data_IF_918993519306
#
_entry.id   IF_918993519306
#
_cell.length_a   1.000
_cell.length_b   1.000
_cell.length_c   1.000
_cell.angle_alpha   90.00
_cell.angle_beta   90.00
_cell.angle_gamma   90.00
#
_symmetry.space_group_name_H-M   'P 1'
#
loop_
_entity.id
_entity.type
_entity.pdbx_description
1 polymer ?
#
# COMPACT_ATOMS: atom_id res chain seq x y z
N UNK A 1 -56.55 -30.92 -9.70
CA UNK A 1 -56.17 -30.32 -11.08
C UNK A 1 -54.98 -28.51 -10.73
N UNK A 2 -55.05 -28.46 -9.80
CA UNK A 2 -54.25 -26.87 -9.06
C UNK A 2 -52.83 -27.42 -8.37
N UNK A 3 -52.29 -28.28 -7.84
CA UNK A 3 -51.17 -28.57 -7.49
C UNK A 3 -49.84 -28.60 -8.60
N UNK A 4 -50.68 -29.05 -10.60
CA UNK A 4 -49.63 -28.79 -10.97
C UNK A 4 -49.32 -27.29 -11.65
N UNK A 5 -50.06 -26.26 -11.70
CA UNK A 5 -49.86 -25.11 -12.00
C UNK A 5 -48.83 -24.29 -10.84
N UNK A 6 -49.06 -24.38 -9.44
CA UNK A 6 -47.77 -24.02 -9.02
C UNK A 6 -46.64 -24.59 -8.73
N UNK A 7 -46.10 -26.11 -9.38
CA UNK A 7 -45.00 -26.63 -9.37
C UNK A 7 -44.55 -25.55 -10.67
N UNK A 8 -45.36 -26.04 -11.59
CA UNK A 8 -44.52 -25.30 -13.16
C UNK A 8 -44.21 -23.76 -12.63
N UNK A 9 -45.05 -22.85 -12.12
CA UNK A 9 -44.81 -21.47 -11.61
C UNK A 9 -43.39 -21.76 -11.09
N UNK A 10 -43.53 -22.21 -9.76
CA UNK A 10 -42.16 -22.50 -9.55
C UNK A 10 -40.91 -22.73 -9.99
N UNK A 11 -40.69 -24.22 -11.11
CA UNK A 11 -39.92 -24.22 -12.04
C UNK A 11 -39.69 -23.56 -12.73
N UNK A 12 -40.10 -22.18 -13.32
CA UNK A 12 -40.48 -21.30 -14.28
C UNK A 12 -39.70 -20.15 -13.40
N UNK A 13 -39.55 -19.38 -11.84
CA UNK A 13 -39.01 -18.43 -11.36
C UNK A 13 -37.77 -19.35 -11.02
N UNK A 14 -37.35 -20.45 -11.01
CA UNK A 14 -35.97 -21.25 -10.13
C UNK A 14 -35.03 -21.34 -11.82
N UNK A 15 -35.91 -21.66 -12.95
CA UNK A 15 -35.01 -21.48 -14.05
C UNK A 15 -35.15 -19.81 -14.45
N UNK A 16 -35.64 -18.91 -14.38
CA UNK A 16 -35.42 -17.43 -14.70
C UNK A 16 -34.32 -16.96 -13.68
N UNK A 17 -34.34 -17.01 -12.66
CA UNK A 17 -34.10 -16.92 -11.58
C UNK A 17 -32.20 -17.31 -11.54
N UNK A 18 -32.11 -18.72 -12.22
CA UNK A 18 -30.37 -19.33 -12.15
C UNK A 18 -30.07 -18.60 -13.47
N UNK A 19 -30.72 -18.25 -14.56
CA UNK A 19 -30.17 -17.58 -15.73
C UNK A 19 -30.12 -16.28 -15.52
N UNK A 20 -30.51 -15.54 -14.46
CA UNK A 20 -30.34 -13.92 -14.08
C UNK A 20 -28.76 -14.46 -13.81
N UNK A 21 -28.57 -15.66 -12.48
CA UNK A 21 -27.34 -15.55 -11.68
C UNK A 21 -26.31 -16.14 -12.46
N UNK A 22 -26.28 -16.65 -14.23
CA UNK A 22 -25.26 -17.01 -14.56
C UNK A 22 -24.67 -15.76 -15.90
N UNK A 23 -25.34 -14.50 -15.81
CA UNK A 23 -24.93 -13.48 -16.67
C UNK A 23 -23.80 -12.38 -15.60
N UNK A 24 -23.21 -13.22 -14.67
CA UNK A 24 -21.67 -12.66 -14.22
C UNK A 24 -20.82 -12.00 -15.37
N UNK A 25 -20.68 -10.91 -15.29
CA UNK A 25 -19.68 -10.29 -16.17
C UNK A 25 -18.28 -10.98 -15.57
N UNK A 26 -17.77 -11.59 -16.80
CA UNK A 26 -16.43 -11.96 -16.43
C UNK A 26 -15.45 -10.99 -16.57
N UNK A 27 -15.33 -10.36 -15.58
CA UNK A 27 -14.55 -9.13 -15.40
C UNK A 27 -12.66 -10.32 -15.44
N UNK A 28 -12.52 -10.32 -17.40
CA UNK A 28 -11.31 -10.46 -17.65
C UNK A 28 -9.90 -9.39 -16.82
N UNK A 29 -9.13 -9.67 -15.95
CA UNK A 29 -8.10 -9.71 -15.50
C UNK A 29 -7.13 -9.90 -16.55
N UNK A 30 -7.02 -8.79 -17.26
CA UNK A 30 -6.14 -8.73 -18.55
C UNK A 30 -4.74 -8.75 -17.62
N UNK A 31 -3.74 -9.32 -17.62
CA UNK A 31 -2.43 -9.57 -17.58
C UNK A 31 -1.78 -8.48 -17.66
N UNK A 32 -2.50 -6.88 -17.47
CA UNK A 32 -2.26 -5.87 -18.08
C UNK A 32 -0.47 -5.82 -17.29
N UNK A 33 0.21 -5.69 -18.08
CA UNK A 33 2.08 -5.49 -17.74
C UNK A 33 1.78 -3.78 -17.23
N UNK A 34 2.26 -3.59 -16.01
CA UNK A 34 2.30 -2.78 -15.51
C UNK A 34 3.05 -1.92 -16.09
N UNK A 35 4.11 -2.10 -16.86
CA UNK A 35 5.53 -1.86 -17.43
C UNK A 35 4.87 -1.53 -18.82
N UNK A 36 3.90 -2.07 -19.58
CA UNK A 36 3.72 -2.46 -20.75
C UNK A 36 5.10 -3.21 -21.61
N UNK A 37 5.45 -3.74 -22.85
CA UNK A 37 5.68 -4.36 -23.22
C UNK A 37 7.13 -3.30 -23.92
N UNK A 38 6.90 -1.83 -24.25
CA UNK A 38 8.25 -1.09 -24.83
C UNK A 38 8.24 -0.22 -23.42
N UNK A 39 9.29 0.00 -22.78
CA UNK A 39 9.99 0.50 -21.62
C UNK A 39 10.47 1.46 -22.07
N UNK A 40 10.70 2.44 -22.97
CA UNK A 40 10.70 3.91 -23.73
C UNK A 40 9.16 4.52 -23.26
N UNK A 41 8.25 3.79 -23.41
CA UNK A 41 7.09 4.61 -23.38
C UNK A 41 6.32 3.64 -22.41
N UNK A 42 5.24 4.79 -21.81
CA UNK A 42 4.32 4.46 -20.48
C UNK A 42 3.04 3.87 -21.13
N UNK A 43 2.11 2.83 -21.13
CA UNK A 43 1.33 2.18 -21.36
C UNK A 43 -0.05 3.34 -21.65
N UNK A 44 -0.73 3.04 -22.73
CA UNK A 44 -1.96 3.62 -22.72
C UNK A 44 -2.80 3.69 -21.66
N UNK A 45 -3.63 4.51 -20.81
CA UNK A 45 -4.37 3.90 -19.68
C UNK A 45 -3.90 3.54 -18.44
N UNK A 46 -2.36 3.52 -17.73
CA UNK A 46 -1.74 3.28 -16.99
C UNK A 46 -1.97 4.31 -15.74
N UNK A 47 -2.46 3.59 -14.80
CA UNK A 47 -2.87 4.52 -13.36
C UNK A 47 -1.83 5.71 -13.01
N UNK A 48 -2.08 6.96 -12.78
CA UNK A 48 -1.78 8.11 -12.83
C UNK A 48 -1.78 8.29 -11.09
N UNK A 49 -0.74 8.27 -10.18
CA UNK A 49 -0.80 9.05 -9.08
C UNK A 49 -1.46 10.23 -9.20
N UNK A 50 -2.34 11.29 -8.86
CA UNK A 50 -1.98 12.64 -9.62
C UNK A 50 -1.89 13.37 -7.56
N UNK A 51 -2.02 12.98 -6.50
CA UNK A 51 -2.05 13.62 -5.07
C UNK A 51 -1.27 12.13 -4.27
N UNK A 52 -0.69 12.65 -3.45
CA UNK A 52 -0.18 11.51 -2.10
C UNK A 52 -0.42 12.67 -1.22
N UNK A 53 -1.42 12.08 0.20
CA UNK A 53 -2.10 12.75 0.82
C UNK A 53 -0.95 12.47 2.11
N UNK A 54 -0.29 13.19 2.92
CA UNK A 54 0.81 13.41 4.22
C UNK A 54 0.15 13.35 5.37
N UNK A 55 -0.88 12.55 5.75
CA UNK A 55 -1.59 12.89 7.23
C UNK A 55 -1.02 13.14 8.10
N UNK A 56 -1.32 13.04 9.39
CA UNK A 56 -0.65 13.34 10.52
C UNK A 56 -0.04 11.65 11.30
N UNK A 57 -0.82 11.09 10.37
CA UNK A 57 -0.14 9.79 10.42
C UNK A 57 1.32 9.29 9.88
N UNK A 58 1.10 9.76 8.76
CA UNK A 58 2.18 9.41 7.81
C UNK A 58 3.32 10.57 8.40
N UNK A 59 3.02 11.78 8.41
CA UNK A 59 4.29 12.00 9.12
C UNK A 59 4.74 12.02 10.79
N UNK A 60 4.12 11.20 12.19
CA UNK A 60 4.74 10.76 12.86
C UNK A 60 5.57 9.69 12.59
N UNK A 61 4.80 8.79 11.65
CA UNK A 61 6.18 7.87 11.10
C UNK A 61 7.08 7.80 10.40
N UNK A 62 7.53 9.16 9.39
CA UNK A 62 8.20 9.83 8.99
C UNK A 62 9.03 10.44 9.85
N UNK A 63 8.61 11.35 10.67
CA UNK A 63 9.45 12.12 11.86
C UNK A 63 9.93 11.15 13.11
N UNK A 64 9.78 9.20 12.76
CA UNK A 64 10.28 8.47 13.61
C UNK A 64 11.84 8.67 14.04
N UNK A 65 11.92 8.67 16.00
CA UNK A 65 13.44 8.89 15.91
C UNK A 65 13.96 10.71 16.01
N UNK A 66 13.51 10.84 15.35
CA UNK A 66 14.02 12.49 15.01
C UNK A 66 13.62 13.49 16.35
N UNK A 67 14.30 14.04 17.07
CA UNK A 67 14.15 15.47 17.75
C UNK A 67 12.78 15.98 17.55
N UNK A 68 12.02 16.54 18.79
CA UNK A 68 10.89 17.69 18.57
C UNK A 68 11.11 18.83 18.14
N UNK A 69 10.33 19.39 17.59
CA UNK A 69 10.15 20.81 16.92
C UNK A 69 11.30 21.68 17.62
N UNK A 70 12.27 22.89 16.81
CA UNK A 70 12.10 22.53 15.42
C UNK A 70 12.79 21.95 14.30
N UNK A 71 12.30 21.04 13.93
CA UNK A 71 13.05 20.04 12.54
C UNK A 71 14.02 21.27 11.76
N UNK A 72 14.63 20.08 11.27
CA UNK A 72 16.46 20.58 10.69
C UNK A 72 15.39 20.82 9.27
N UNK A 73 15.69 22.24 8.71
CA UNK A 73 15.46 22.49 7.07
C UNK A 73 15.75 21.47 6.48
N UNK A 74 16.77 20.53 6.30
CA UNK A 74 16.85 19.56 5.89
C UNK A 74 16.30 18.30 5.49
N UNK A 75 15.11 18.60 6.68
CA UNK A 75 13.95 17.35 6.29
C UNK A 75 12.94 18.03 5.44
N UNK A 76 13.08 19.36 4.80
CA UNK A 76 11.55 19.34 3.96
C UNK A 76 11.51 18.40 2.81
N UNK A 77 12.59 17.75 2.55
CA UNK A 77 12.50 16.77 1.46
C UNK A 77 11.04 15.94 1.45
N UNK A 78 10.62 15.81 2.79
CA UNK A 78 9.40 14.92 2.91
C UNK A 78 8.14 15.66 2.42
N UNK A 79 8.31 16.76 2.09
CA UNK A 79 7.34 17.75 0.96
C UNK A 79 7.37 17.72 -0.23
N UNK A 80 8.24 16.56 -1.13
CA UNK A 80 8.30 16.66 -2.17
C UNK A 80 8.55 15.53 -2.85
N UNK A 81 8.89 14.51 -1.71
CA UNK A 81 8.60 12.96 -1.71
C UNK A 81 7.53 12.65 -2.48
N UNK A 82 6.58 12.91 -2.36
CA UNK A 82 4.93 11.98 -2.32
C UNK A 82 5.07 10.42 -2.21
N UNK A 83 4.92 9.92 -2.87
CA UNK A 83 4.64 8.39 -2.87
C UNK A 83 6.26 7.65 -3.44
N UNK A 84 7.56 8.34 -3.49
CA UNK A 84 8.39 7.67 -3.82
C UNK A 84 8.93 6.97 -2.66
N UNK A 85 9.70 5.99 -2.94
CA UNK A 85 10.53 5.11 -1.68
C UNK A 85 11.90 5.75 -1.28
N UNK A 86 11.84 6.27 -0.12
CA UNK A 86 12.77 6.69 0.49
C UNK A 86 13.43 5.54 2.29
N UNK A 87 14.72 5.23 2.06
CA UNK A 87 15.12 4.64 2.87
C UNK A 87 15.07 5.74 4.49
N UNK A 88 14.92 7.01 4.18
CA UNK A 88 15.24 8.04 5.51
C UNK A 88 13.51 7.56 6.26
N UNK A 89 13.05 7.39 5.40
CA UNK A 89 11.31 7.23 6.47
C UNK A 89 10.95 5.89 6.37
N UNK A 90 11.86 4.85 6.53
CA UNK A 90 11.69 3.25 6.67
C UNK A 90 11.96 2.26 7.60
N UNK A 91 11.73 1.90 8.31
CA UNK A 91 12.75 0.95 9.39
C UNK A 91 14.51 0.30 8.20
N UNK A 92 15.73 0.57 9.14
CA UNK A 92 16.81 0.20 7.97
C UNK A 92 17.13 -0.97 8.88
N UNK A 93 18.40 -1.17 8.79
CA UNK A 93 19.29 -2.03 9.63
C UNK A 93 19.19 -1.73 11.28
N UNK A 94 19.11 -3.26 11.87
CA UNK A 94 18.89 -3.34 13.48
C UNK A 94 20.40 -3.24 13.96
N UNK A 95 20.17 -2.80 15.27
CA UNK A 95 21.43 -2.89 16.08
C UNK A 95 21.45 -1.57 16.38
N UNK A 96 23.24 -1.41 16.46
CA UNK A 96 23.90 -0.44 16.51
C UNK A 96 23.96 0.60 15.07
N UNK A 97 23.26 0.12 14.22
CA UNK A 97 22.81 0.73 12.93
C UNK A 97 21.63 1.44 13.31
N UNK A 98 20.43 0.94 13.77
CA UNK A 98 19.25 1.33 14.06
C UNK A 98 19.09 3.16 14.38
N UNK A 99 19.69 4.16 13.98
CA UNK A 99 19.54 5.60 14.19
C UNK A 99 18.86 6.20 14.69
N UNK A 100 17.18 5.11 14.14
CA UNK A 100 15.99 6.14 14.56
C UNK A 100 15.33 5.33 15.28
N UNK A 101 15.80 4.02 16.03
CA UNK A 101 14.86 3.06 16.78
C UNK A 101 13.91 2.40 16.29
N UNK A 102 13.58 2.23 14.84
CA UNK A 102 12.58 1.98 14.51
C UNK A 102 12.37 0.62 14.61
N UNK A 103 13.33 -0.17 15.18
CA UNK A 103 12.97 -1.58 15.99
C UNK A 103 12.76 -1.94 17.01
N UNK A 104 13.02 -0.95 17.97
CA UNK A 104 13.07 -1.38 19.48
C UNK A 104 14.45 -1.34 20.31
N UNK A 105 14.36 -1.34 21.63
CA UNK A 105 15.21 -2.01 22.14
C UNK A 105 15.66 -3.07 21.91
N UNK A 106 16.88 -3.63 20.77
CA UNK A 106 17.87 -4.57 21.50
C UNK A 106 18.92 -4.51 22.68
N UNK A 107 18.21 -5.04 24.02
CA UNK A 107 19.43 -4.80 24.72
C UNK A 107 20.72 -5.20 24.49
N UNK A 108 21.75 -3.81 24.57
CA UNK A 108 23.26 -4.46 24.03
C UNK A 108 24.13 -3.75 23.63
N UNK A 109 23.58 -2.75 23.44
CA UNK A 109 24.88 -0.92 23.41
C UNK A 109 25.65 -1.13 24.62
N UNK A 110 25.87 -1.99 25.52
CA UNK A 110 26.96 -1.79 26.13
C UNK A 110 27.97 -0.29 25.18
N UNK A 111 28.41 0.79 26.29
CA UNK A 111 28.97 1.28 25.76
C UNK A 111 30.26 0.93 25.45
N UNK A 112 30.60 0.49 23.95
CA UNK A 112 31.76 0.88 23.13
C UNK A 112 32.07 2.05 23.27
N UNK A 113 32.88 3.01 24.23
CA UNK A 113 33.55 3.84 24.06
C UNK A 113 34.70 3.70 23.77
N UNK A 114 35.05 4.25 22.45
CA UNK A 114 36.13 3.66 21.44
C UNK A 114 37.22 5.10 22.22
N UNK A 115 38.38 4.55 23.72
CA UNK A 115 39.26 5.66 23.83
C UNK A 115 40.10 5.55 22.53
N UNK A 116 40.49 7.20 22.83
CA UNK A 116 41.49 7.98 21.60
C UNK A 116 41.20 7.87 21.12
N UNK A 117 41.07 9.70 20.51
CA UNK A 117 41.75 10.43 20.22
C UNK A 117 42.36 11.42 20.60
#
# INVERSE_FOLDING_TARGET
MSHDLTRKAWLSVVVTLAAFLAVAPASVLADEFIAGTEPSLRPVGAPVLRSFTKDAAWYRTALSGIEAPPYPFSLRFLEDQGAWYTPFNRPGLTGPYDIRNWHGSASGGAGRSVPGR
#
